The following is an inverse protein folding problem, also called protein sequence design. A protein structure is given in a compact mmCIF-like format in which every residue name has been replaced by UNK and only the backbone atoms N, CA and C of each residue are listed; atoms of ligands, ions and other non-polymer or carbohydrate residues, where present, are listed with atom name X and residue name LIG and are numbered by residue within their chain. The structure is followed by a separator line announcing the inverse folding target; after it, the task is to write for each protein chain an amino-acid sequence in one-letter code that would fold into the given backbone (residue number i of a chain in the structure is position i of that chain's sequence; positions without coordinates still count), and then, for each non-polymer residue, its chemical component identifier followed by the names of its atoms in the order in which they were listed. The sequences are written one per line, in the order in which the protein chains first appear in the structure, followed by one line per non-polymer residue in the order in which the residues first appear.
data_IF_685904052885
#
_entry.id   IF_685904052885
#
_cell.length_a   1.000
_cell.length_b   1.000
_cell.length_c   1.000
_cell.angle_alpha   90.00
_cell.angle_beta   90.00
_cell.angle_gamma   90.00
#
_symmetry.space_group_name_H-M   'P 1'
#
loop_
_entity.id
_entity.type
_entity.pdbx_description
1 polymer ?
#
# COMPACT_ATOMS: atom_id res chain seq x y z
N UNK A 1 26.81 -27.34 -13.18
CA UNK A 1 25.92 -26.72 -12.93
C UNK A 1 25.66 -26.67 -11.83
N UNK A 2 25.93 -26.05 -10.95
CA UNK A 2 25.28 -26.01 -9.38
C UNK A 2 23.86 -25.02 -9.84
N UNK A 3 22.83 -24.71 -9.11
CA UNK A 3 21.79 -23.96 -9.24
C UNK A 3 21.79 -22.92 -7.90
N UNK A 4 21.68 -21.84 -8.63
CA UNK A 4 21.82 -20.68 -7.52
C UNK A 4 20.81 -20.78 -6.47
N UNK A 5 21.25 -20.90 -5.04
CA UNK A 5 20.39 -21.41 -4.04
C UNK A 5 20.41 -19.83 -2.89
N UNK A 6 19.20 -18.93 -2.78
CA UNK A 6 18.91 -17.84 -2.20
C UNK A 6 19.33 -17.96 -0.36
N UNK A 7 19.90 -17.82 0.21
CA UNK A 7 19.82 -18.45 1.67
C UNK A 7 18.83 -17.97 2.43
N UNK A 8 18.30 -16.50 1.79
CA UNK A 8 16.87 -15.96 2.64
C UNK A 8 16.02 -16.02 1.96
N UNK A 9 15.82 -16.95 1.13
CA UNK A 9 14.49 -17.36 0.11
C UNK A 9 13.49 -17.30 0.98
N UNK A 10 13.43 -17.84 2.18
CA UNK A 10 12.34 -18.18 2.89
C UNK A 10 11.68 -16.69 3.85
N UNK A 11 12.96 -15.90 4.20
CA UNK A 11 12.45 -15.29 4.53
C UNK A 11 11.91 -13.96 3.74
N UNK A 12 12.32 -13.54 2.30
CA UNK A 12 11.89 -12.97 1.27
C UNK A 12 10.29 -13.29 1.17
N UNK A 13 10.18 -14.39 1.10
CA UNK A 13 8.89 -14.88 1.02
C UNK A 13 7.53 -14.41 1.91
N UNK A 14 8.48 -14.64 3.44
CA UNK A 14 7.44 -14.05 4.69
C UNK A 14 7.18 -13.06 4.46
N UNK A 15 8.59 -11.38 3.80
CA UNK A 15 8.02 -10.59 4.07
C UNK A 15 7.47 -10.21 2.97
N UNK A 16 7.12 -10.90 1.65
CA UNK A 16 6.58 -10.48 0.38
C UNK A 16 4.68 -10.94 1.15
N UNK A 17 4.76 -11.86 1.60
CA UNK A 17 3.48 -12.30 2.20
C UNK A 17 2.93 -11.14 3.28
N UNK A 18 3.73 -10.73 4.45
CA UNK A 18 3.11 -9.25 5.45
C UNK A 18 3.31 -8.14 4.42
N UNK A 19 4.36 -7.98 3.47
CA UNK A 19 4.01 -6.94 2.44
C UNK A 19 2.00 -6.57 1.97
N UNK A 20 1.96 -7.89 1.34
CA UNK A 20 0.35 -7.94 0.56
C UNK A 20 -0.61 -8.58 1.73
N UNK A 21 -0.60 -8.51 3.16
CA UNK A 21 -1.47 -8.75 4.52
C UNK A 21 -1.50 -6.96 4.67
N UNK A 22 -0.57 -6.32 4.55
CA UNK A 22 -0.77 -5.08 4.65
C UNK A 22 -1.16 -4.10 3.68
N UNK A 23 -0.70 -4.42 2.26
CA UNK A 23 -1.57 -4.36 1.20
C UNK A 23 -3.25 -4.31 1.32
N UNK A 24 -4.06 -5.25 1.96
CA UNK A 24 -4.85 -5.51 1.57
C UNK A 24 -5.31 -4.92 2.78
N UNK A 25 -4.85 -4.76 3.90
CA UNK A 25 -5.68 -3.83 5.71
C UNK A 25 -5.73 -2.20 4.80
N UNK A 26 -4.92 -1.85 4.06
CA UNK A 26 -4.60 -0.84 3.29
C UNK A 26 -5.85 -0.19 2.11
N UNK A 27 -6.46 -1.17 1.47
CA UNK A 27 -7.44 -0.97 0.62
C UNK A 27 -8.66 -1.17 1.35
N UNK A 28 -8.64 -1.64 2.15
CA UNK A 28 -9.93 -1.73 3.11
C UNK A 28 -10.03 -0.43 4.25
N UNK A 29 -8.65 -0.03 4.63
CA UNK A 29 -8.69 0.98 5.29
C UNK A 29 -9.41 3.02 4.09
N UNK A 30 -8.93 2.53 2.98
CA UNK A 30 -9.32 3.49 1.89
C UNK A 30 -10.52 3.60 1.75
N UNK A 31 -10.93 2.17 1.83
CA UNK A 31 -12.66 1.92 1.57
C UNK A 31 -13.52 2.51 2.46
N UNK A 32 -13.25 1.70 3.57
CA UNK A 32 -13.77 2.60 4.75
C UNK A 32 -13.69 3.94 5.05
N UNK A 33 -12.60 4.77 4.66
CA UNK A 33 -12.91 5.86 4.42
C UNK A 33 -13.67 7.01 3.72
N UNK A 34 -13.18 6.46 2.46
CA UNK A 34 -14.12 6.74 1.25
C UNK A 34 -15.72 6.88 1.63
N UNK A 35 -16.00 5.64 2.47
CA UNK A 35 -17.61 4.91 2.52
C UNK A 35 -18.00 6.34 3.88
N UNK A 36 -17.14 6.91 4.78
CA UNK A 36 -17.67 7.95 6.02
C UNK A 36 -17.21 9.17 5.28
N UNK A 37 -16.42 9.37 4.37
CA UNK A 37 -16.21 10.50 3.92
C UNK A 37 -17.62 11.27 2.92
N UNK A 38 -18.13 9.71 2.13
CA UNK A 38 -19.60 9.96 1.53
C UNK A 38 -20.52 10.56 1.99
N UNK A 39 -20.42 9.54 3.47
CA UNK A 39 -21.94 9.58 4.47
C UNK A 39 -21.63 11.43 4.79
N UNK A 40 -20.28 11.78 5.07
CA UNK A 40 -20.13 13.28 5.48
C UNK A 40 -20.49 14.44 4.32
N UNK A 41 -20.17 14.16 3.33
CA UNK A 41 -20.85 14.74 2.17
C UNK A 41 -22.36 15.11 2.07
N UNK A 42 -22.85 13.81 1.70
CA UNK A 42 -24.22 13.29 1.77
C UNK A 42 -25.03 14.11 3.22
N UNK A 43 -24.72 14.20 4.18
CA UNK A 43 -25.15 14.98 5.31
C UNK A 43 -25.61 16.48 5.47
N UNK A 44 -23.75 16.77 4.90
CA UNK A 44 -23.50 18.22 4.54
C UNK A 44 -24.43 18.78 3.61
N UNK A 45 -24.90 17.69 2.11
CA UNK A 45 -25.29 18.49 1.31
C UNK A 45 -27.19 18.52 1.81
N UNK A 46 -27.31 17.91 2.91
CA UNK A 46 -28.68 17.72 3.31
C UNK A 46 -28.83 18.79 4.27
N UNK A 47 -27.99 19.79 4.92
CA UNK A 47 -28.02 20.56 5.44
C UNK A 47 -28.29 21.48 5.14
N UNK A 48 -27.27 22.02 3.73
CA UNK A 48 -27.46 22.97 2.65
C UNK A 48 -28.39 23.15 1.76
N UNK A 49 -29.82 21.97 1.59
CA UNK A 49 -31.06 21.96 1.10
C UNK A 49 -31.90 22.12 1.81
N UNK A 50 -31.67 22.05 2.92
CA UNK A 50 -32.60 22.18 4.26
C UNK A 50 -32.78 23.84 4.19
N UNK A 51 -31.43 24.15 4.18
CA UNK A 51 -31.44 26.03 4.82
C UNK A 51 -31.79 26.60 3.37
N UNK A 52 -32.15 25.86 2.30
CA UNK A 52 -32.46 26.68 0.92
C UNK A 52 -33.98 26.64 0.81
N UNK A 53 -34.62 25.51 1.34
CA UNK A 53 -36.13 25.62 1.63
C UNK A 53 -36.76 26.58 2.73
N UNK A 54 -35.94 26.30 4.18
CA UNK A 54 -36.19 27.36 4.97
C UNK A 54 -36.00 28.96 4.57
N UNK A 55 -34.81 29.33 3.68
CA UNK A 55 -35.45 30.38 3.35
C UNK A 55 -36.10 30.70 1.93
N UNK A 56 -36.59 29.94 0.86
CA UNK A 56 -37.71 29.99 0.44
C UNK A 56 -38.90 30.08 0.98
N UNK A 57 -39.34 29.47 1.53
CA UNK A 57 -40.24 29.50 2.73
C UNK A 57 -40.26 30.58 3.42
N UNK A 58 -39.37 31.38 4.14
CA UNK A 58 -39.23 32.72 4.56
C UNK A 58 -39.87 33.88 3.69
N UNK A 59 -39.88 33.80 2.36
CA UNK A 59 -40.24 34.75 1.36
C UNK A 59 -41.38 34.68 1.38
N UNK A 60 -42.68 33.39 1.28
CA UNK A 60 -44.08 33.34 1.51
C UNK A 60 -44.66 33.80 2.58
N UNK A 61 -44.16 33.64 3.58
CA UNK A 61 -44.60 34.04 5.22
C UNK A 61 -44.17 33.15 5.92
N UNK A 62 -44.24 32.70 7.03
CA UNK A 62 -43.38 31.70 8.47
C UNK A 62 -43.97 31.72 9.24
N UNK A 63 -44.25 30.74 10.02
CA UNK A 63 -44.77 30.29 11.25
C UNK A 63 -43.42 30.32 12.19
N UNK A 64 -43.88 30.93 13.42
CA UNK A 64 -42.90 30.47 14.80
C UNK A 64 -42.79 29.29 15.10
N UNK A 65 -43.79 28.35 14.28
CA UNK A 65 -43.55 27.32 14.85
C UNK A 65 -42.95 26.24 13.94
N UNK A 66 -42.88 26.78 12.69
CA UNK A 66 -42.14 26.31 11.59
C UNK A 66 -40.46 26.51 11.66
N UNK A 67 -39.96 27.84 12.46
CA UNK A 67 -38.84 28.24 12.76
C UNK A 67 -38.35 27.44 13.44
N UNK A 68 -38.79 27.06 14.60
CA UNK A 68 -38.25 26.42 16.05
C UNK A 68 -38.45 25.04 15.10
N UNK A 69 -39.11 24.51 14.34
CA UNK A 69 -38.82 23.07 14.07
C UNK A 69 -37.59 23.19 13.24
N UNK A 70 -37.38 23.91 12.15
CA UNK A 70 -35.80 24.10 11.26
C UNK A 70 -34.88 24.06 12.02
N UNK A 71 -34.77 25.08 13.16
CA UNK A 71 -33.80 25.12 14.02
C UNK A 71 -33.22 24.14 14.35
N UNK A 72 -34.49 23.32 14.92
CA UNK A 72 -33.88 21.97 15.73
C UNK A 72 -33.68 20.98 14.87
N UNK A 73 -33.77 21.10 13.84
CA UNK A 73 -33.55 20.06 13.09
C UNK A 73 -32.34 20.51 12.25
N UNK A 74 -31.60 21.75 11.93
CA UNK A 74 -30.39 22.15 11.80
C UNK A 74 -29.47 21.86 12.92
N UNK A 75 -29.87 22.06 13.73
CA UNK A 75 -29.33 21.04 14.78
C UNK A 75 -28.89 20.06 15.23
N UNK A 76 -29.57 19.29 14.96
CA UNK A 76 -29.64 17.91 15.17
C UNK A 76 -28.64 17.52 14.03
N UNK A 77 -28.66 17.94 12.88
CA UNK A 77 -28.03 17.87 11.07
C UNK A 77 -26.25 18.25 11.67
N UNK A 78 -26.29 19.11 12.79
CA UNK A 78 -24.62 19.76 13.21
C UNK A 78 -24.07 18.50 13.72
N UNK A 79 -25.28 18.62 14.80
CA UNK A 79 -24.49 17.28 15.76
C UNK A 79 -24.03 15.75 14.87
N UNK A 80 -25.25 15.23 14.32
CA UNK A 80 -24.83 14.27 13.61
C UNK A 80 -23.14 14.50 12.54
N UNK A 81 -23.24 16.10 11.79
CA UNK A 81 -22.23 16.32 11.12
C UNK A 81 -21.01 16.52 11.73
N UNK A 82 -20.79 16.86 12.91
CA UNK A 82 -20.05 17.04 13.98
C UNK A 82 -19.42 15.69 14.34
N UNK A 83 -20.42 14.49 14.40
CA UNK A 83 -19.89 13.16 15.05
C UNK A 83 -19.29 12.80 13.46
N UNK A 84 -20.07 12.86 12.32
CA UNK A 84 -19.64 12.09 11.44
C UNK A 84 -18.20 12.60 10.93
N UNK A 85 -18.02 13.92 11.08
CA UNK A 85 -16.53 14.32 10.81
C UNK A 85 -15.45 13.41 11.90
N UNK A 86 -15.75 13.66 13.19
CA UNK A 86 -15.05 12.90 14.23
C UNK A 86 -14.75 11.42 13.36
N UNK A 87 -15.56 10.68 12.96
CA UNK A 87 -14.99 9.55 12.30
C UNK A 87 -14.09 9.61 11.28
N UNK A 88 -14.73 10.49 10.04
CA UNK A 88 -13.62 10.41 9.22
C UNK A 88 -12.43 10.59 9.84
N UNK A 89 -11.92 11.54 10.45
CA UNK A 89 -10.59 11.92 10.76
C UNK A 89 -9.93 10.79 11.27
N UNK A 90 -10.70 9.95 12.48
CA UNK A 90 -10.49 8.83 12.91
C UNK A 90 -10.16 7.62 11.65
N UNK A 91 -10.88 7.35 10.67
CA UNK A 91 -10.27 6.80 9.76
C UNK A 91 -9.54 6.85 8.70
N UNK A 92 -9.11 8.09 8.50
CA UNK A 92 -8.18 9.10 7.79
C UNK A 92 -6.45 8.83 8.53
N UNK A 93 -6.78 8.73 9.71
CA UNK A 93 -5.44 8.74 10.73
C UNK A 93 -5.29 7.06 10.42
N UNK A 94 -6.15 5.99 10.59
CA UNK A 94 -5.89 4.82 10.78
C UNK A 94 -5.63 4.40 8.86
N UNK A 95 -5.98 4.81 7.58
CA UNK A 95 -5.76 4.96 6.67
C UNK A 95 -4.00 5.18 6.30
N UNK A 96 -3.63 6.47 7.06
CA UNK A 96 -2.51 7.09 6.65
C UNK A 96 -1.52 6.38 7.88
N UNK A 97 -1.55 5.33 8.93
CA UNK A 97 -1.20 4.58 9.15
C UNK A 97 -0.64 3.54 8.92
N UNK A 98 -1.65 2.20 8.19
CA UNK A 98 -1.21 1.32 7.35
C UNK A 98 -0.70 2.52 5.49
N UNK A 99 -0.76 3.24 5.47
CA UNK A 99 0.23 3.80 4.02
C UNK A 99 1.45 3.60 4.27
N UNK A 100 1.82 4.37 5.83
CA UNK A 100 3.55 4.04 6.56
C UNK A 100 3.54 3.18 6.68
N UNK A 101 3.00 2.16 7.07
CA UNK A 101 3.25 0.65 7.47
C UNK A 101 3.89 -0.29 6.03
N UNK A 102 2.79 -0.08 5.38
CA UNK A 102 2.99 -0.65 3.40
C UNK A 102 4.37 0.02 2.82
N UNK A 103 4.61 0.96 3.15
CA UNK A 103 6.23 1.74 2.50
C UNK A 103 7.25 1.20 3.32
N UNK A 104 7.41 1.29 4.69
CA UNK A 104 8.12 -0.02 5.62
C UNK A 104 8.23 -1.46 4.92
N UNK A 105 7.33 -2.25 5.07
CA UNK A 105 7.45 -3.52 4.17
C UNK A 105 7.60 -3.34 2.91
N UNK A 106 7.46 -2.14 2.23
CA UNK A 106 7.97 -2.49 0.77
C UNK A 106 9.45 -2.21 0.31
N UNK A 107 9.91 -1.01 1.88
CA UNK A 107 11.34 -1.02 1.70
C UNK A 107 12.01 -2.00 2.14
N UNK A 108 11.62 -3.17 3.76
CA UNK A 108 12.37 -4.08 3.75
C UNK A 108 12.28 -5.39 2.48
N UNK A 109 11.21 -5.58 1.79
CA UNK A 109 11.52 -6.61 0.72
C UNK A 109 12.30 -6.07 -0.35
N UNK A 110 12.33 -4.77 -1.02
CA UNK A 110 13.24 -4.27 -1.81
C UNK A 110 14.41 -4.53 -1.42
N UNK A 111 15.09 -4.65 -0.13
CA UNK A 111 16.16 -4.66 0.43
C UNK A 111 16.71 -6.48 -0.16
N UNK A 112 15.52 -6.87 0.59
CA UNK A 112 16.14 -8.65 0.40
C UNK A 112 15.93 -8.84 -1.34
N UNK A 113 15.06 -8.19 -2.16
CA UNK A 113 15.61 -8.38 -3.55
C UNK A 113 16.55 -8.14 -4.18
N UNK A 114 17.19 -6.88 -3.50
CA UNK A 114 18.16 -6.60 -3.95
C UNK A 114 19.08 -7.37 -3.28
N UNK A 115 19.50 -8.06 -2.50
CA UNK A 115 20.39 -8.99 -1.98
C UNK A 115 20.28 -9.65 -2.87
N UNK A 116 19.59 -10.57 -2.84
CA UNK A 116 19.05 -11.45 -3.96
C UNK A 116 20.15 -11.67 -5.54
N UNK A 117 20.02 -10.51 -6.19
CA UNK A 117 20.05 -10.21 -7.09
C UNK A 117 21.37 -9.95 -6.91
N UNK A 118 22.56 -9.17 -5.94
CA UNK A 118 23.78 -9.12 -6.02
C UNK A 118 24.26 -10.37 -5.49
N UNK A 119 23.78 -11.53 -5.26
CA UNK A 119 24.31 -12.83 -4.64
C UNK A 119 24.03 -13.42 -5.88
N UNK A 120 23.61 -13.20 -6.66
CA UNK A 120 22.98 -14.39 -7.79
C UNK A 120 24.21 -13.68 -8.90
N UNK A 121 24.52 -12.23 -9.44
CA UNK A 121 25.56 -11.60 -9.91
C UNK A 121 27.34 -12.26 -9.80
N UNK A 122 26.89 -12.28 -8.37
CA UNK A 122 28.05 -12.90 -7.52
C UNK A 122 28.69 -14.46 -7.68
N UNK A 123 27.51 -15.30 -7.78
CA UNK A 123 27.31 -16.48 -7.72
C UNK A 123 27.66 -16.74 -9.24
N UNK A 124 26.94 -15.84 -10.28
CA UNK A 124 27.22 -15.89 -11.79
C UNK A 124 28.68 -15.91 -12.45
N UNK A 125 29.29 -14.67 -11.64
CA UNK A 125 31.18 -14.37 -12.15
C UNK A 125 31.45 -15.85 -11.30
N UNK A 126 31.60 -16.59 -10.47
CA UNK A 126 32.37 -17.39 -9.59
C UNK A 126 32.00 -18.57 -10.28
N UNK A 127 31.10 -18.91 -11.23
CA UNK A 127 30.29 -20.12 -11.71
C UNK A 127 31.56 -19.81 -13.55
N UNK A 128 31.14 -18.43 -14.09
CA UNK A 128 32.23 -18.39 -15.22
C UNK A 128 33.51 -18.27 -14.69
N UNK A 129 34.28 -17.88 -13.95
CA UNK A 129 35.52 -18.01 -13.21
C UNK A 129 36.24 -19.77 -13.44
N UNK A 130 35.31 -20.24 -12.57
CA UNK A 130 35.29 -21.94 -12.50
C UNK A 130 36.19 -22.52 -13.78
N UNK A 131 34.90 -22.26 -14.79
CA UNK A 131 34.45 -22.98 -15.83
C UNK A 131 35.96 -22.50 -17.41
N UNK A 132 36.31 -20.93 -17.00
CA UNK A 132 37.34 -20.96 -17.56
C UNK A 132 38.40 -21.31 -17.14
N UNK A 133 39.15 -21.58 -15.84
CA UNK A 133 39.79 -22.18 -15.05
C UNK A 133 39.94 -23.63 -15.77
N UNK A 134 38.45 -24.37 -15.83
CA UNK A 134 38.72 -25.86 -16.14
C UNK A 134 39.02 -25.98 -17.94
N UNK A 135 38.37 -24.51 -18.63
CA UNK A 135 38.93 -24.68 -19.91
C UNK A 135 40.20 -24.87 -20.35
N UNK A 136 40.90 -24.20 -19.81
CA UNK A 136 42.37 -23.76 -19.61
C UNK A 136 43.32 -24.94 -19.13
N UNK A 137 42.90 -25.73 -18.32
CA UNK A 137 43.48 -26.92 -18.11
C UNK A 137 43.49 -28.18 -18.83
N UNK A 138 42.08 -28.43 -19.44
CA UNK A 138 41.89 -29.36 -20.83
C UNK A 138 42.67 -28.03 -21.66
N UNK A 139 42.48 -27.59 -22.10
CA UNK A 139 43.48 -26.94 -23.36
C UNK A 139 45.12 -27.46 -22.70
N UNK A 140 45.71 -27.34 -21.44
CA UNK A 140 46.88 -27.31 -21.21
C UNK A 140 47.27 -28.73 -21.76
N UNK A 141 46.22 -29.54 -21.36
CA UNK A 141 46.53 -31.47 -20.83
C UNK A 141 46.62 -31.16 -22.65
N UNK A 142 45.34 -31.09 -23.51
CA UNK A 142 45.29 -31.82 -24.59
C UNK A 142 46.91 -30.97 -25.33
N UNK A 143 47.24 -29.89 -25.16
CA UNK A 143 48.41 -29.56 -25.66
C UNK A 143 50.16 -30.41 -25.32
N UNK A 144 49.72 -30.87 -23.84
CA UNK A 144 50.77 -31.56 -23.74
C UNK A 144 50.60 -33.03 -24.25
N UNK A 145 49.65 -33.43 -24.25
CA UNK A 145 48.99 -34.84 -24.93
C UNK A 145 49.57 -34.69 -26.06
N UNK A 146 49.63 -33.45 -27.02
CA UNK A 146 50.08 -33.64 -28.49
C UNK A 146 52.06 -33.45 -28.48
N UNK A 147 52.26 -33.29 -27.77
CA UNK A 147 53.87 -33.12 -27.59
C UNK A 147 54.98 -34.24 -27.25
N UNK A 148 53.82 -34.90 -25.85
CA UNK A 148 53.99 -36.58 -25.75
C UNK A 148 53.67 -37.49 -26.87
N UNK A 149 53.18 -37.30 -27.68
CA UNK A 149 53.23 -38.40 -28.97
C UNK A 149 54.46 -38.25 -30.10
N UNK A 150 54.96 -39.14 -29.46
CA UNK A 150 55.83 -40.03 -30.57
C UNK A 150 54.89 -41.46 -31.15
#
# INVERSE_FOLDING_TARGET
MTSFYYRFDKVLNLREQERDETEMAYKEAIEEFEKIATQLYDQMKKKENVLEEQQQRMNTGFSIDDLHSYSRFINTLDLSIDHIQQEVMKSRSKMNWYESQLLEKNIEVKKFEKMKEIGKEQHDAEMEHIETNRIDELSTMKFRSREDGW
#
